data_IF_845027284453
#
_entry.id   IF_845027284453
#
_cell.length_a   1.000
_cell.length_b   1.000
_cell.length_c   1.000
_cell.angle_alpha   90.00
_cell.angle_beta   90.00
_cell.angle_gamma   90.00
#
_symmetry.space_group_name_H-M   'P 1'
#
loop_
_entity.id
_entity.type
_entity.pdbx_description
1 polymer ?
#
# COMPACT_ATOMS: atom_id res chain seq x y z
N UNK A 1 77.31 -8.20 -82.00
CA UNK A 1 75.71 -7.88 -81.76
C UNK A 1 75.00 -8.08 -80.94
N UNK A 2 74.52 -10.29 -81.38
CA UNK A 2 73.82 -10.65 -80.81
C UNK A 2 73.91 -10.73 -78.88
N UNK A 3 75.45 -10.99 -79.08
CA UNK A 3 75.91 -11.26 -77.30
C UNK A 3 75.11 -10.57 -76.50
N UNK A 4 75.03 -8.88 -76.90
CA UNK A 4 75.02 -7.35 -76.25
C UNK A 4 73.08 -7.36 -76.43
N UNK A 5 72.39 -7.86 -77.34
CA UNK A 5 71.18 -7.82 -77.10
C UNK A 5 70.30 -8.89 -76.74
N UNK A 6 71.33 -9.98 -76.71
CA UNK A 6 70.58 -11.11 -75.53
C UNK A 6 70.85 -11.52 -73.86
N UNK A 7 71.68 -10.24 -73.91
CA UNK A 7 72.50 -9.56 -72.00
C UNK A 7 71.58 -8.45 -72.02
N UNK A 8 70.76 -7.94 -72.76
CA UNK A 8 70.21 -6.61 -72.33
C UNK A 8 68.69 -7.26 -72.63
N UNK A 9 68.64 -7.96 -73.11
CA UNK A 9 66.46 -8.80 -72.99
C UNK A 9 66.73 -9.45 -71.57
N UNK A 10 67.68 -10.09 -71.20
CA UNK A 10 67.72 -11.02 -70.05
C UNK A 10 67.94 -10.13 -69.07
N UNK A 11 68.23 -9.23 -68.77
CA UNK A 11 68.23 -8.05 -67.85
C UNK A 11 66.63 -6.80 -67.62
N UNK A 12 66.39 -6.90 -68.57
CA UNK A 12 64.85 -6.66 -68.68
C UNK A 12 64.02 -7.39 -68.39
N UNK A 13 63.76 -8.80 -68.48
CA UNK A 13 62.94 -9.75 -68.64
C UNK A 13 63.39 -10.64 -66.98
N UNK A 14 64.54 -10.09 -66.27
CA UNK A 14 64.96 -10.48 -64.69
C UNK A 14 64.41 -9.00 -64.35
N UNK A 15 64.28 -7.54 -64.55
CA UNK A 15 64.02 -6.51 -63.78
C UNK A 15 62.14 -6.97 -63.71
N UNK A 16 62.11 -7.11 -64.72
CA UNK A 16 60.34 -7.13 -65.02
C UNK A 16 59.78 -8.71 -64.75
N UNK A 17 60.64 -8.94 -64.20
CA UNK A 17 60.45 -10.74 -63.35
C UNK A 17 60.15 -10.24 -61.76
N UNK A 18 61.73 -9.64 -61.28
CA UNK A 18 61.36 -9.05 -60.22
C UNK A 18 60.75 -8.40 -59.85
N UNK A 19 60.35 -7.30 -60.50
CA UNK A 19 58.92 -6.06 -60.25
C UNK A 19 57.76 -6.74 -60.09
N UNK A 20 57.59 -7.60 -60.97
CA UNK A 20 56.40 -8.44 -60.67
C UNK A 20 56.00 -9.22 -60.22
N UNK A 21 57.19 -10.17 -59.39
CA UNK A 21 57.38 -11.08 -57.84
C UNK A 21 56.73 -9.92 -56.89
N UNK A 22 57.39 -8.56 -56.78
CA UNK A 22 57.34 -7.74 -55.59
C UNK A 22 56.02 -6.97 -55.81
N UNK A 23 55.35 -7.17 -57.01
CA UNK A 23 54.18 -6.24 -57.08
C UNK A 23 52.95 -8.02 -56.60
N UNK A 24 53.39 -8.73 -56.84
CA UNK A 24 52.38 -9.82 -56.26
C UNK A 24 52.71 -10.30 -54.96
N UNK A 25 53.61 -10.26 -54.32
CA UNK A 25 54.19 -10.13 -52.97
C UNK A 25 53.19 -8.26 -51.94
N UNK A 26 53.53 -7.84 -52.85
CA UNK A 26 52.41 -6.71 -51.93
C UNK A 26 51.08 -6.74 -52.39
N UNK A 27 50.76 -7.35 -53.03
CA UNK A 27 49.38 -7.68 -53.27
C UNK A 27 48.68 -8.87 -52.55
N UNK A 28 49.37 -9.32 -52.13
CA UNK A 28 48.84 -10.80 -51.33
C UNK A 28 48.83 -10.17 -49.99
N UNK A 29 49.66 -9.55 -49.41
CA UNK A 29 50.28 -8.67 -48.15
C UNK A 29 48.69 -7.53 -47.38
N UNK A 30 48.46 -6.93 -48.84
CA UNK A 30 47.05 -6.46 -49.01
C UNK A 30 45.82 -7.45 -48.74
N UNK A 31 45.60 -7.75 -49.55
CA UNK A 31 44.68 -8.89 -49.46
C UNK A 31 44.98 -9.98 -48.01
N UNK A 32 45.63 -9.69 -47.45
CA UNK A 32 45.52 -10.26 -46.12
C UNK A 32 45.62 -9.56 -45.36
N UNK A 33 46.01 -8.37 -45.33
CA UNK A 33 45.85 -7.43 -43.93
C UNK A 33 44.08 -6.87 -44.62
N UNK A 34 43.38 -7.14 -45.59
CA UNK A 34 41.73 -6.84 -45.42
C UNK A 34 41.01 -8.10 -45.22
N UNK A 35 41.61 -9.34 -44.97
CA UNK A 35 40.92 -10.04 -44.69
C UNK A 35 40.93 -9.98 -43.31
N UNK A 36 42.18 -10.25 -42.73
CA UNK A 36 42.15 -9.91 -41.23
C UNK A 36 41.07 -8.62 -40.52
N UNK A 37 41.04 -7.42 -41.12
CA UNK A 37 40.41 -6.56 -41.05
C UNK A 37 38.83 -6.54 -41.08
N UNK A 38 38.82 -7.57 -41.92
CA UNK A 38 36.61 -8.13 -42.67
C UNK A 38 36.73 -8.99 -41.45
N UNK A 39 37.69 -9.68 -41.07
CA UNK A 39 37.26 -11.21 -39.84
C UNK A 39 37.16 -9.96 -38.59
N UNK A 40 37.93 -8.94 -38.08
CA UNK A 40 38.21 -8.62 -37.18
C UNK A 40 36.81 -7.74 -36.90
N UNK A 41 35.96 -7.01 -38.33
CA UNK A 41 34.97 -6.13 -38.85
C UNK A 41 33.58 -7.29 -37.98
N UNK A 42 33.89 -8.00 -38.72
CA UNK A 42 32.50 -9.36 -38.56
C UNK A 42 32.75 -9.59 -36.99
N UNK A 43 33.56 -10.48 -36.60
CA UNK A 43 33.71 -10.43 -34.91
C UNK A 43 32.97 -9.77 -34.14
N UNK A 44 33.41 -8.03 -34.16
CA UNK A 44 33.24 -7.41 -33.41
C UNK A 44 31.45 -7.06 -33.95
N UNK A 45 31.03 -6.91 -34.76
CA UNK A 45 29.51 -6.85 -35.17
C UNK A 45 28.68 -8.06 -34.53
N UNK A 46 28.91 -9.05 -34.43
CA UNK A 46 28.55 -10.51 -33.55
C UNK A 46 28.71 -10.33 -32.72
N UNK A 47 29.51 -9.80 -31.90
CA UNK A 47 29.51 -9.02 -30.36
C UNK A 47 28.72 -8.12 -29.71
N UNK A 48 28.70 -7.36 -30.62
CA UNK A 48 27.84 -6.07 -30.16
C UNK A 48 26.05 -6.79 -30.41
N UNK A 49 26.03 -7.27 -31.92
CA UNK A 49 24.58 -7.91 -31.88
C UNK A 49 23.86 -8.85 -30.54
N UNK A 50 25.14 -9.61 -30.15
CA UNK A 50 24.89 -10.71 -29.23
C UNK A 50 24.73 -9.70 -27.60
N UNK A 51 25.76 -8.73 -27.46
CA UNK A 51 25.26 -7.68 -26.56
C UNK A 51 23.64 -6.88 -26.48
N UNK A 52 23.32 -6.59 -27.67
CA UNK A 52 22.44 -5.76 -27.44
C UNK A 52 21.02 -7.09 -27.03
N UNK A 53 21.32 -8.20 -27.95
CA UNK A 53 20.18 -8.67 -27.57
C UNK A 53 20.23 -9.86 -25.60
N UNK A 54 21.34 -9.60 -25.25
CA UNK A 54 21.23 -9.56 -23.94
C UNK A 54 20.77 -8.62 -23.15
N UNK A 55 21.20 -7.13 -23.75
CA UNK A 55 20.48 -6.10 -23.17
C UNK A 55 18.86 -5.87 -23.13
N UNK A 56 18.69 -6.29 -24.36
CA UNK A 56 16.89 -6.63 -24.51
C UNK A 56 16.35 -7.28 -23.74
N UNK A 57 16.90 -8.77 -23.56
CA UNK A 57 16.71 -9.28 -22.67
C UNK A 57 17.13 -9.09 -21.06
N UNK A 58 17.58 -8.62 -20.43
CA UNK A 58 18.02 -7.83 -19.08
C UNK A 58 16.15 -6.78 -19.01
N UNK A 59 16.29 -6.26 -19.85
CA UNK A 59 15.41 -5.25 -20.13
C UNK A 59 13.99 -5.40 -19.99
N UNK A 60 13.74 -6.86 -20.76
CA UNK A 60 12.64 -7.21 -20.56
C UNK A 60 12.13 -8.05 -19.68
N UNK A 61 13.47 -8.69 -18.88
CA UNK A 61 12.80 -9.01 -17.30
C UNK A 61 12.61 -8.03 -16.14
N UNK A 62 13.58 -6.81 -16.43
CA UNK A 62 13.41 -5.64 -15.67
C UNK A 62 12.03 -4.87 -15.28
N UNK A 63 11.58 -4.96 -16.57
CA UNK A 63 10.00 -4.71 -16.67
C UNK A 63 9.00 -5.44 -16.65
N UNK A 64 9.15 -6.83 -16.70
CA UNK A 64 8.23 -8.16 -16.03
C UNK A 64 8.10 -7.67 -14.20
N UNK A 65 9.29 -7.76 -13.98
CA UNK A 65 9.52 -8.11 -12.35
C UNK A 65 8.97 -5.72 -11.92
N UNK A 66 9.29 -5.08 -12.31
CA UNK A 66 8.51 -3.85 -12.28
C UNK A 66 6.98 -3.56 -12.16
N UNK A 67 6.66 -4.71 -13.23
CA UNK A 67 5.08 -5.11 -13.62
C UNK A 67 4.52 -6.02 -12.29
N UNK A 68 4.79 -7.07 -12.12
CA UNK A 68 4.61 -7.47 -10.92
C UNK A 68 4.92 -6.91 -9.66
N UNK A 69 5.94 -6.27 -8.88
CA UNK A 69 6.32 -5.54 -7.89
C UNK A 69 5.10 -4.49 -7.29
N UNK A 70 4.57 -3.62 -8.90
CA UNK A 70 3.90 -3.04 -8.93
C UNK A 70 2.01 -3.31 -8.66
N UNK A 71 1.67 -4.59 -9.15
CA UNK A 71 0.67 -5.05 -9.25
C UNK A 71 1.12 -5.72 -7.22
N UNK A 72 1.78 -6.25 -6.86
CA UNK A 72 1.87 -6.77 -5.48
C UNK A 72 1.72 -5.17 -4.73
N UNK A 73 2.10 -4.05 -4.64
CA UNK A 73 2.45 -3.05 -4.13
C UNK A 73 0.41 -3.19 -4.09
N UNK A 74 -0.09 -2.65 -5.65
CA UNK A 74 -1.28 -2.24 -5.75
C UNK A 74 -2.40 -3.17 -4.73
N UNK A 75 -2.24 -4.20 -4.60
CA UNK A 75 -2.55 -4.85 -3.55
C UNK A 75 -2.77 -4.71 -1.91
N UNK A 76 -1.46 -4.78 -2.08
CA UNK A 76 -1.01 -4.69 -0.19
C UNK A 76 -1.61 -2.99 0.22
N UNK A 77 -1.41 -2.44 -1.21
CA UNK A 77 -2.27 -1.01 -0.45
C UNK A 77 -4.01 -1.14 -0.10
N UNK A 78 -4.54 -1.84 -1.46
CA UNK A 78 -5.75 -2.15 -1.09
C UNK A 78 -6.35 -2.92 0.39
N UNK A 79 -5.39 -3.85 0.53
CA UNK A 79 -5.53 -5.00 1.99
C UNK A 79 -5.50 -3.58 2.92
N UNK A 80 -4.20 -2.58 3.03
CA UNK A 80 -4.01 -1.82 4.00
C UNK A 80 -5.56 -0.91 4.32
N UNK A 81 -6.03 -0.44 3.22
CA UNK A 81 -7.17 0.47 3.44
C UNK A 81 -8.58 -0.70 3.93
N UNK A 82 -8.42 -1.52 3.30
CA UNK A 82 -9.76 -2.50 3.96
C UNK A 82 -9.55 -2.42 5.55
N UNK A 83 -8.48 -2.92 5.71
CA UNK A 83 -7.93 -3.23 7.47
C UNK A 83 -7.97 -2.17 8.17
N UNK A 84 -7.95 -0.60 7.36
CA UNK A 84 -7.74 0.34 8.22
C UNK A 84 -9.55 1.12 8.31
N UNK A 85 -10.36 0.30 7.05
CA UNK A 85 -11.68 0.75 7.78
C UNK A 85 -12.27 -0.56 8.52
N UNK A 86 -11.97 -1.44 8.14
CA UNK A 86 -12.48 -2.56 9.29
C UNK A 86 -12.51 -2.28 10.74
N UNK A 87 -10.80 -2.02 11.26
CA UNK A 87 -10.48 -1.20 12.35
C UNK A 87 -11.62 -0.10 13.13
N UNK A 88 -11.69 1.05 11.98
CA UNK A 88 -12.96 1.76 12.25
C UNK A 88 -14.38 1.73 12.28
N UNK A 89 -14.86 0.70 11.83
CA UNK A 89 -16.09 -0.43 11.91
C UNK A 89 -16.02 -0.71 13.43
N UNK A 90 -15.03 -2.00 13.60
CA UNK A 90 -14.96 -2.72 15.31
C UNK A 90 -14.45 -1.51 15.75
N UNK A 91 -14.11 -0.13 16.00
CA UNK A 91 -13.86 0.76 17.20
C UNK A 91 -14.76 1.44 17.11
N UNK A 92 -15.97 1.31 16.05
CA UNK A 92 -17.18 2.26 16.64
C UNK A 92 -18.56 1.46 16.88
N UNK A 93 -18.43 0.14 16.52
CA UNK A 93 -18.75 -1.03 17.38
C UNK A 93 -19.27 -0.94 18.44
N UNK A 94 -17.72 -1.32 19.14
CA UNK A 94 -17.28 -1.29 20.60
C UNK A 94 -17.75 0.18 21.39
N UNK A 95 -17.55 1.18 20.50
CA UNK A 95 -18.11 2.29 21.57
C UNK A 95 -19.17 2.63 21.60
N UNK A 96 -20.68 2.11 20.90
CA UNK A 96 -22.15 1.94 20.37
C UNK A 96 -22.39 0.93 21.78
N UNK A 97 -21.83 -0.56 21.55
CA UNK A 97 -21.39 -2.07 22.52
C UNK A 97 -21.33 -1.31 23.74
N UNK A 98 -20.08 -0.52 24.32
CA UNK A 98 -20.27 0.25 25.38
C UNK A 98 -20.85 1.20 26.05
N UNK A 99 -21.75 2.13 24.86
CA UNK A 99 -22.55 3.11 25.39
C UNK A 99 -23.83 2.37 25.70
N UNK A 100 -24.12 1.15 25.14
CA UNK A 100 -25.93 0.18 25.22
C UNK A 100 -25.17 -0.39 26.21
N UNK A 101 -23.89 -1.08 27.08
CA UNK A 101 -23.55 -1.93 28.26
C UNK A 101 -24.13 -0.56 29.75
N UNK A 102 -23.80 0.61 29.60
CA UNK A 102 -23.38 1.47 30.49
C UNK A 102 -25.24 1.93 30.64
N UNK A 103 -25.75 2.34 29.78
CA UNK A 103 -26.98 2.37 29.75
C UNK A 103 -28.04 0.94 30.37
N UNK A 104 -27.84 -0.51 29.92
CA UNK A 104 -28.11 -1.74 30.62
C UNK A 104 -27.77 -1.27 32.20
N UNK A 105 -26.35 -1.24 32.86
CA UNK A 105 -26.80 -1.47 33.81
C UNK A 105 -27.29 0.10 34.73
N UNK A 106 -27.87 0.28 34.37
CA UNK A 106 -29.04 1.55 35.27
C UNK A 106 -30.16 1.08 35.42
N UNK A 107 -30.66 1.58 36.46
CA UNK A 107 -32.37 1.01 36.95
C UNK A 107 -32.86 3.22 37.09
N UNK A 108 -34.19 2.97 36.58
CA UNK A 108 -34.82 4.04 36.91
C UNK A 108 -35.43 4.17 37.96
N UNK A 109 -35.11 4.88 38.95
CA UNK A 109 -36.35 4.98 40.59
C UNK A 109 -37.37 6.07 40.29
N UNK A 110 -38.46 5.98 40.54
CA UNK A 110 -39.72 6.60 40.37
C UNK A 110 -39.70 7.13 41.94
N UNK A 111 -39.50 8.21 42.23
CA UNK A 111 -39.63 8.76 43.78
C UNK A 111 -41.44 10.05 43.75
N UNK A 112 -42.07 9.43 44.73
CA UNK A 112 -43.56 10.56 45.19
C UNK A 112 -43.15 11.25 46.56
N UNK A 113 -42.99 12.31 46.15
CA UNK A 113 -42.74 13.16 47.60
C UNK A 113 -41.39 12.89 48.28
N UNK A 114 -40.62 12.16 48.05
CA UNK A 114 -39.55 11.46 48.26
C UNK A 114 -39.23 10.00 48.90
N UNK A 115 -40.49 9.56 48.70
CA UNK A 115 -40.95 8.06 48.72
C UNK A 115 -40.37 7.13 47.73
N UNK A 116 -40.14 5.99 47.94
CA UNK A 116 -39.79 5.12 47.00
C UNK A 116 -41.11 4.59 46.25
N UNK A 117 -41.68 4.91 44.77
CA UNK A 117 -42.41 4.31 44.80
C UNK A 117 -42.46 3.42 43.38
N UNK A 118 -41.42 2.94 42.45
CA UNK A 118 -41.65 2.40 41.67
C UNK A 118 -40.37 2.30 40.95
N UNK A 119 -39.84 0.70 40.34
CA UNK A 119 -38.37 0.81 39.78
C UNK A 119 -38.64 0.30 38.41
N UNK A 120 -37.87 1.22 37.23
CA UNK A 120 -38.06 0.81 36.33
C UNK A 120 -36.88 0.40 35.18
N UNK A 121 -36.70 -0.24 34.29
CA UNK A 121 -35.57 -0.72 33.28
C UNK A 121 -35.31 0.52 32.38
N UNK A 122 -36.47 1.53 32.50
CA UNK A 122 -35.85 2.66 31.46
C UNK A 122 -36.15 3.91 31.59
N UNK A 123 -36.13 5.23 31.02
CA UNK A 123 -36.52 6.38 32.06
C UNK A 123 -37.99 6.53 31.26
N UNK A 124 -37.92 6.34 29.94
CA UNK A 124 -39.43 6.44 29.76
C UNK A 124 -39.96 5.86 29.77
N UNK A 125 -39.99 4.35 30.55
CA UNK A 125 -40.88 3.79 31.73
C UNK A 125 -41.64 4.34 32.91
N UNK A 126 -40.26 4.84 33.41
CA UNK A 126 -40.27 5.49 34.80
C UNK A 126 -41.32 6.84 34.64
N UNK A 127 -40.86 7.88 33.75
CA UNK A 127 -41.43 8.61 32.95
C UNK A 127 -43.27 8.55 32.62
N UNK A 128 -43.64 7.31 31.72
CA UNK A 128 -44.90 6.90 31.88
C UNK A 128 -45.72 6.77 32.91
N UNK A 129 -45.32 5.61 34.35
CA UNK A 129 -45.51 5.24 34.81
C UNK A 129 -46.01 6.59 35.74
N UNK A 130 -45.16 7.63 35.35
CA UNK A 130 -45.33 8.78 36.17
C UNK A 130 -46.70 9.59 35.87
N UNK A 131 -46.85 9.41 34.65
CA UNK A 131 -48.08 10.37 33.84
C UNK A 131 -49.21 9.72 34.17
N UNK A 132 -48.68 7.93 34.34
CA UNK A 132 -50.26 7.26 34.01
C UNK A 132 -50.75 7.30 36.10
N UNK A 133 -50.05 7.79 37.06
CA UNK A 133 -50.32 8.57 38.00
C UNK A 133 -50.55 9.45 38.09
N UNK A 134 -50.76 10.75 37.62
CA UNK A 134 -51.19 12.01 37.40
C UNK A 134 -50.03 13.01 37.74
N UNK A 135 -48.52 12.55 37.23
CA UNK A 135 -47.50 13.97 37.14
C UNK A 135 -48.11 14.56 35.83
N UNK A 136 -48.14 15.90 36.44
CA UNK A 136 -47.51 17.02 35.34
C UNK A 136 -46.73 16.58 35.05
N UNK A 137 -46.27 16.90 33.25
CA UNK A 137 -45.34 16.60 32.24
C UNK A 137 -44.08 17.64 32.82
N UNK A 138 -44.63 18.95 33.33
CA UNK A 138 -43.78 20.19 33.50
C UNK A 138 -43.30 20.41 35.24
N UNK A 139 -44.06 18.88 36.02
CA UNK A 139 -43.42 19.14 37.27
C UNK A 139 -42.59 17.86 37.77
N UNK A 140 -41.64 17.66 37.16
CA UNK A 140 -40.78 16.32 37.48
C UNK A 140 -39.54 16.82 37.24
N UNK A 141 -38.26 16.47 37.89
CA UNK A 141 -36.74 16.77 37.37
C UNK A 141 -36.06 15.39 37.09
N UNK A 142 -35.70 15.58 36.02
CA UNK A 142 -34.90 14.51 35.51
C UNK A 142 -33.41 14.95 36.18
N UNK A 143 -33.08 14.78 37.07
CA UNK A 143 -31.89 14.80 37.85
C UNK A 143 -31.04 13.67 36.76
N UNK A 144 -29.31 14.44 36.02
CA UNK A 144 -28.42 13.46 35.67
C UNK A 144 -27.54 12.68 36.89
N UNK A 145 -27.09 11.29 36.47
CA UNK A 145 -26.16 11.20 37.32
C UNK A 145 -25.35 11.78 38.16
N UNK A 146 -25.11 11.86 39.70
CA UNK A 146 -24.77 12.62 40.61
C UNK A 146 -24.73 14.30 40.62
N UNK A 147 -26.22 14.47 40.16
CA UNK A 147 -26.44 15.89 40.26
C UNK A 147 -26.93 15.94 42.00
N UNK A 148 -26.26 17.08 42.77
CA UNK A 148 -26.76 17.47 44.02
C UNK A 148 -28.45 17.16 44.39
N UNK A 149 -28.62 16.73 45.41
CA UNK A 149 -29.98 16.59 45.32
C UNK A 149 -31.00 17.48 46.00
N UNK A 150 -31.70 18.08 44.84
CA UNK A 150 -32.90 18.85 45.93
C UNK A 150 -33.42 18.84 46.84
N UNK A 151 -34.04 19.18 48.39
CA UNK A 151 -34.57 18.78 49.26
C UNK A 151 -35.77 17.74 48.50
N UNK A 152 -36.15 16.81 49.42
CA UNK A 152 -37.22 15.49 48.87
C UNK A 152 -38.85 16.36 48.51
N UNK A 153 -39.01 17.32 49.75
CA UNK A 153 -40.29 17.73 49.79
C UNK A 153 -40.54 19.10 48.62
N UNK A 154 -39.55 19.19 47.83
CA UNK A 154 -39.39 20.61 46.86
C UNK A 154 -40.16 20.22 45.32
N UNK A 155 -40.00 18.80 45.08
CA UNK A 155 -40.59 18.09 43.87
C UNK A 155 -41.23 16.94 44.10
N UNK A 156 -42.35 16.89 43.62
CA UNK A 156 -43.41 16.20 44.01
C UNK A 156 -43.50 14.78 43.37
N UNK A 157 -43.08 14.74 42.22
CA UNK A 157 -42.59 13.57 41.08
C UNK A 157 -40.98 13.82 40.71
N UNK A 158 -40.38 12.67 40.79
CA UNK A 158 -38.88 12.67 41.06
C UNK A 158 -38.33 10.85 40.48
N UNK A 159 -37.93 11.34 38.89
CA UNK A 159 -36.87 9.78 38.38
C UNK A 159 -35.51 9.90 38.75
N UNK A 160 -34.87 8.91 38.86
CA UNK A 160 -33.58 9.18 39.38
C UNK A 160 -32.80 7.94 38.46
N UNK A 161 -32.04 7.56 38.04
CA UNK A 161 -31.15 6.90 37.61
C UNK A 161 -30.07 6.26 38.79
N UNK A 162 -29.90 4.54 39.31
CA UNK A 162 -29.05 4.56 39.75
C UNK A 162 -28.34 3.51 39.04
N UNK A 163 -27.16 3.26 39.30
CA UNK A 163 -26.32 1.94 38.99
C UNK A 163 -26.86 0.35 38.92
N UNK A 164 -27.28 -0.51 38.89
CA UNK A 164 -26.87 -1.91 39.22
C UNK A 164 -25.85 -2.15 38.86
N UNK A 165 -25.21 -2.44 39.75
CA UNK A 165 -24.10 -2.94 40.50
C UNK A 165 -22.86 -1.81 40.46
N UNK A 166 -22.75 -2.06 41.80
CA UNK A 166 -21.61 -0.61 42.58
C UNK A 166 -21.57 -0.58 43.64
N UNK A 167 -21.58 -2.16 44.96
CA UNK A 167 -20.52 -2.43 45.68
C UNK A 167 -19.20 -1.63 45.61
N UNK A 168 -19.01 -0.14 45.46
CA UNK A 168 -17.49 0.00 45.11
C UNK A 168 -18.16 1.75 46.09
N UNK A 169 -17.89 1.79 47.09
CA UNK A 169 -17.01 2.47 47.78
C UNK A 169 -17.39 3.87 47.66
N UNK A 170 -17.99 4.84 48.07
CA UNK A 170 -17.69 6.28 48.65
C UNK A 170 -18.44 6.69 49.25
N UNK A 171 -17.78 7.50 50.65
CA UNK A 171 -18.21 8.23 51.42
C UNK A 171 -18.44 7.43 52.63
#
# INVERSE_FOLDING_TARGET
>A
MIALVRTRTLSTLRSDLSEAEAAAAAARAEAERHRVESQHSADSAIRAELAVEELRGALARSRADAARLEGELGALRAQSLLDTEDRQALRTLLRIARKHSVQADRVYVLFHQGELHSVHATVEAAESAAEAEGAARSGWTTLPPGAALPPASAVTWRVQPLPLGGAGVAA
#
